data_IF_795343166625
#
_entry.id   IF_795343166625
#
_cell.length_a   1.000
_cell.length_b   1.000
_cell.length_c   1.000
_cell.angle_alpha   90.00
_cell.angle_beta   90.00
_cell.angle_gamma   90.00
#
_symmetry.space_group_name_H-M   'P 1'
#
loop_
_entity.id
_entity.type
_entity.pdbx_description
1 polymer ?
#
# COMPACT_ATOMS: atom_id res chain seq x y z
N UNK A 1 -0.21 -17.56 47.37
CA UNK A 1 1.43 -17.95 45.96
C UNK A 1 1.22 -16.27 45.61
N UNK A 2 2.77 -16.14 45.84
CA UNK A 2 3.24 -14.76 44.64
C UNK A 2 2.76 -15.54 42.99
N UNK A 3 3.21 -14.55 42.06
CA UNK A 3 2.93 -14.74 40.33
C UNK A 3 4.28 -15.37 40.39
N UNK A 4 5.11 -15.72 40.42
CA UNK A 4 6.22 -16.29 40.51
C UNK A 4 6.47 -18.22 40.82
N UNK A 5 6.13 -17.81 42.15
CA UNK A 5 5.54 -19.13 42.68
C UNK A 5 4.31 -20.11 41.85
N UNK A 6 3.73 -19.30 41.48
CA UNK A 6 2.21 -19.64 40.55
C UNK A 6 2.98 -20.40 39.30
N UNK A 7 4.01 -19.34 38.44
CA UNK A 7 4.61 -19.81 37.24
C UNK A 7 5.69 -20.87 37.49
N UNK A 8 6.39 -20.57 38.23
CA UNK A 8 7.34 -22.06 38.68
C UNK A 8 6.76 -23.27 38.87
N UNK A 9 5.51 -23.57 39.85
CA UNK A 9 4.41 -24.63 39.65
C UNK A 9 4.12 -25.01 38.48
N UNK A 10 3.26 -23.98 37.59
CA UNK A 10 3.17 -24.57 36.55
C UNK A 10 4.01 -24.94 35.26
N UNK A 11 5.17 -24.19 35.40
CA UNK A 11 6.11 -24.78 34.72
C UNK A 11 6.84 -26.23 34.76
N UNK A 12 6.92 -26.59 36.07
CA UNK A 12 7.24 -27.44 36.71
C UNK A 12 6.14 -28.97 36.56
N UNK A 13 4.71 -29.03 36.32
CA UNK A 13 4.03 -29.68 36.13
C UNK A 13 3.39 -29.42 34.74
N UNK A 14 3.31 -28.38 34.18
CA UNK A 14 2.88 -28.35 32.14
C UNK A 14 3.84 -28.21 31.25
N UNK A 15 4.94 -27.96 31.90
CA UNK A 15 5.61 -27.49 30.88
C UNK A 15 5.71 -25.69 30.71
N UNK A 16 6.01 -25.17 29.27
CA UNK A 16 6.12 -23.99 28.88
C UNK A 16 5.01 -23.63 28.40
N UNK A 17 3.96 -24.04 27.69
CA UNK A 17 2.76 -24.10 27.25
C UNK A 17 1.92 -25.35 27.99
N UNK A 18 0.52 -24.31 28.39
CA UNK A 18 -0.81 -24.60 29.08
C UNK A 18 -1.83 -23.95 28.60
N UNK A 19 -3.03 -25.20 28.82
CA UNK A 19 -4.44 -24.74 28.46
C UNK A 19 -5.24 -24.31 29.74
N UNK A 20 -6.49 -23.65 29.72
CA UNK A 20 -7.35 -23.07 30.21
C UNK A 20 -7.68 -24.68 31.23
N UNK A 21 -8.03 -25.85 30.67
CA UNK A 21 -7.80 -27.15 31.43
C UNK A 21 -6.65 -27.29 32.10
N UNK A 22 -5.20 -27.23 32.38
CA UNK A 22 -4.03 -27.41 33.19
C UNK A 22 -4.35 -26.42 34.04
N UNK A 23 -4.98 -25.00 33.90
CA UNK A 23 -5.10 -24.26 34.87
C UNK A 23 -6.17 -24.22 35.68
N UNK A 24 -7.23 -25.57 35.28
CA UNK A 24 -8.16 -25.36 36.66
C UNK A 24 -7.85 -26.87 36.90
N UNK A 25 -7.11 -27.63 36.78
CA UNK A 25 -6.56 -28.83 37.23
C UNK A 25 -5.45 -28.31 38.45
N UNK A 26 -4.78 -27.14 37.91
CA UNK A 26 -3.56 -26.30 39.01
C UNK A 26 -4.55 -25.66 39.90
N UNK A 27 -5.57 -24.59 39.83
CA UNK A 27 -6.00 -24.56 41.03
C UNK A 27 -6.81 -25.67 41.57
N UNK A 28 -7.69 -26.52 41.45
CA UNK A 28 -8.13 -27.68 41.99
C UNK A 28 -7.09 -28.39 43.14
N UNK A 29 -6.23 -28.64 42.45
CA UNK A 29 -5.03 -28.94 43.70
C UNK A 29 -4.27 -28.17 44.80
N UNK A 30 -4.41 -26.68 44.35
CA UNK A 30 -3.64 -25.91 45.12
C UNK A 30 -4.88 -24.77 46.13
N UNK A 31 -5.54 -25.44 45.92
CA UNK A 31 -7.17 -24.37 46.29
C UNK A 31 -7.16 -23.01 46.21
N UNK A 32 -6.90 -22.82 45.17
CA UNK A 32 -6.95 -21.20 44.43
C UNK A 32 -7.69 -20.99 43.48
N UNK A 33 -8.42 -19.86 43.63
CA UNK A 33 -9.58 -19.50 42.06
C UNK A 33 -8.84 -19.27 40.97
N UNK A 34 -9.25 -19.74 40.04
CA UNK A 34 -9.22 -19.74 38.30
C UNK A 34 -8.90 -18.18 38.45
N UNK A 35 -9.38 -17.17 38.27
CA UNK A 35 -9.37 -16.10 38.21
C UNK A 35 -8.03 -15.11 38.64
N UNK A 36 -7.83 -15.67 40.05
CA UNK A 36 -6.56 -15.00 40.29
C UNK A 36 -5.62 -15.70 39.89
N UNK A 37 -5.04 -16.71 39.07
CA UNK A 37 -4.40 -17.71 38.37
C UNK A 37 -4.45 -17.16 37.20
N UNK A 38 -5.29 -17.11 36.60
CA UNK A 38 -5.32 -16.01 35.22
C UNK A 38 -5.10 -15.01 35.27
N UNK A 39 -5.20 -13.91 35.90
CA UNK A 39 -4.71 -12.41 36.38
C UNK A 39 -3.39 -12.29 36.24
N UNK A 40 -2.76 -13.22 36.93
CA UNK A 40 -1.19 -13.61 37.49
C UNK A 40 -0.58 -13.79 35.94
N UNK A 41 -1.45 -14.25 35.60
CA UNK A 41 -0.48 -15.22 33.91
C UNK A 41 -1.04 -13.97 33.00
N UNK A 42 -1.70 -13.30 32.49
CA UNK A 42 -2.18 -12.39 31.47
C UNK A 42 -0.73 -12.16 31.08
N UNK A 43 0.20 -11.99 31.60
CA UNK A 43 1.48 -10.89 30.18
C UNK A 43 1.80 -12.38 29.70
N UNK A 44 1.72 -13.98 30.06
CA UNK A 44 2.48 -14.57 29.16
C UNK A 44 0.69 -15.44 28.16
N UNK A 45 -0.27 -14.79 27.81
CA UNK A 45 -1.47 -15.13 27.27
C UNK A 45 -1.31 -14.97 25.68
N UNK A 46 -1.17 -16.26 25.25
CA UNK A 46 -0.96 -16.24 23.21
C UNK A 46 -2.51 -15.89 22.84
N UNK A 47 -3.09 -16.53 23.65
CA UNK A 47 -4.69 -16.41 22.86
C UNK A 47 -5.60 -17.30 23.51
N UNK A 48 -7.16 -17.10 23.32
CA UNK A 48 -8.30 -17.39 24.45
C UNK A 48 -7.98 -19.11 24.70
N UNK A 49 -8.02 -19.19 26.13
CA UNK A 49 -7.65 -20.30 26.59
C UNK A 49 -6.21 -21.13 26.56
N UNK A 50 -5.04 -20.22 26.28
CA UNK A 50 -3.57 -20.61 26.07
C UNK A 50 -2.80 -19.79 26.43
N UNK A 51 -1.78 -20.03 27.22
CA UNK A 51 -0.44 -19.35 27.88
C UNK A 51 0.74 -20.18 27.47
N UNK A 52 1.95 -19.25 26.65
CA UNK A 52 3.11 -19.70 26.87
C UNK A 52 4.13 -18.59 27.56
N UNK A 53 4.51 -19.80 29.06
CA UNK A 53 5.74 -18.41 29.57
C UNK A 53 6.75 -18.37 28.86
N UNK A 54 7.64 -19.03 27.40
CA UNK A 54 8.48 -18.19 26.75
C UNK A 54 8.23 -17.09 25.72
N UNK A 55 6.81 -16.88 25.64
CA UNK A 55 6.13 -15.70 25.11
C UNK A 55 5.62 -14.57 25.91
N UNK A 56 6.29 -13.38 26.02
CA UNK A 56 5.78 -12.34 27.13
C UNK A 56 4.68 -11.41 25.69
N UNK A 57 3.92 -10.75 26.30
CA UNK A 57 3.08 -10.10 25.59
C UNK A 57 3.95 -8.64 24.88
N UNK A 58 4.82 -7.98 25.33
CA UNK A 58 5.57 -7.81 24.23
C UNK A 58 6.12 -8.11 23.06
N UNK A 59 6.14 -9.68 23.24
CA UNK A 59 6.84 -10.09 21.73
C UNK A 59 5.76 -10.65 20.84
N UNK A 60 4.53 -10.77 21.34
CA UNK A 60 3.32 -10.55 21.10
C UNK A 60 2.74 -9.49 20.21
N UNK A 61 3.19 -8.37 20.75
CA UNK A 61 2.49 -7.33 20.46
C UNK A 61 3.98 -6.71 19.22
N UNK A 62 5.14 -6.90 19.55
CA UNK A 62 6.18 -7.27 18.15
C UNK A 62 5.45 -7.65 16.75
N UNK A 63 4.88 -9.25 17.02
CA UNK A 63 3.98 -9.76 16.02
C UNK A 63 3.50 -9.21 15.36
N UNK A 64 2.74 -8.74 16.25
CA UNK A 64 1.25 -8.35 16.07
C UNK A 64 1.47 -7.07 15.23
N UNK A 65 2.53 -6.04 15.51
CA UNK A 65 3.20 -4.99 14.34
C UNK A 65 3.67 -5.32 13.43
N UNK A 66 4.18 -6.93 13.09
CA UNK A 66 4.42 -7.10 12.43
C UNK A 66 3.63 -7.45 10.73
N UNK A 67 2.63 -7.90 11.25
CA UNK A 67 1.25 -7.91 10.91
C UNK A 67 0.40 -6.68 10.82
N UNK A 68 0.84 -5.79 11.20
CA UNK A 68 0.12 -4.30 10.54
C UNK A 68 0.21 -3.84 9.25
N UNK A 69 -0.90 -3.58 8.69
CA UNK A 69 -0.78 -2.96 7.29
C UNK A 69 -0.08 -2.61 7.01
N UNK A 70 0.68 -2.85 5.56
CA UNK A 70 1.98 -2.67 5.07
C UNK A 70 1.94 -0.98 5.06
N UNK A 71 3.05 -0.47 5.51
CA UNK A 71 3.57 1.25 5.58
C UNK A 71 3.14 1.45 3.84
N UNK A 72 2.52 2.28 3.87
CA UNK A 72 2.76 3.09 2.53
C UNK A 72 3.43 4.37 2.14
N UNK A 73 4.51 4.02 1.34
CA UNK A 73 5.54 5.18 1.55
C UNK A 73 5.16 6.20 1.14
N UNK A 74 5.67 7.43 1.64
CA UNK A 74 5.05 8.69 1.88
C UNK A 74 5.91 9.08 0.01
N UNK A 75 4.74 10.14 -0.46
CA UNK A 75 4.88 10.99 -1.86
C UNK A 75 5.79 11.63 -1.83
N UNK A 76 7.23 11.31 -2.16
CA UNK A 76 8.18 11.82 -2.43
C UNK A 76 7.93 13.82 -2.78
N UNK A 77 7.71 14.80 -2.06
CA UNK A 77 7.72 16.16 -2.48
C UNK A 77 9.13 16.25 -4.08
N UNK A 78 8.35 15.71 -5.35
CA UNK A 78 9.25 15.97 -6.02
C UNK A 78 8.33 17.26 -7.03
N UNK A 79 8.86 18.15 -7.25
CA UNK A 79 8.29 18.93 -8.40
C UNK A 79 8.12 18.11 -9.73
N UNK A 80 6.89 17.44 -10.53
CA UNK A 80 6.66 17.18 -11.80
C UNK A 80 6.45 17.73 -12.75
N UNK A 81 6.54 19.49 -12.47
CA UNK A 81 5.81 20.41 -13.51
C UNK A 81 7.24 20.33 -14.81
N UNK A 82 6.79 19.36 -15.95
CA UNK A 82 8.13 19.66 -17.22
C UNK A 82 8.33 21.39 -17.81
N UNK A 83 9.45 21.00 -17.94
CA UNK A 83 10.12 22.53 -18.66
C UNK A 83 9.25 22.73 -19.59
N UNK A 84 9.46 24.36 -19.46
CA UNK A 84 8.90 24.85 -20.85
C UNK A 84 10.36 24.74 -22.18
N UNK A 85 9.89 24.66 -23.02
CA UNK A 85 10.77 24.88 -24.32
C UNK A 85 10.55 26.07 -24.97
N UNK A 86 11.60 27.12 -25.08
CA UNK A 86 11.00 27.98 -25.56
C UNK A 86 11.24 27.98 -27.68
N UNK A 87 11.54 27.22 -27.83
CA UNK A 87 11.62 26.77 -29.69
C UNK A 87 10.41 26.24 -29.80
N UNK A 88 8.98 26.12 -28.45
CA UNK A 88 8.16 24.79 -29.22
C UNK A 88 7.08 25.50 -29.79
N UNK A 89 7.41 24.83 -31.36
CA UNK A 89 5.81 25.83 -31.90
C UNK A 89 4.60 24.99 -31.80
N UNK A 90 3.14 25.36 -31.01
CA UNK A 90 1.99 24.65 -31.14
C UNK A 90 2.04 24.22 -32.56
N UNK A 91 1.38 23.17 -32.47
CA UNK A 91 0.68 22.56 -33.73
C UNK A 91 -0.33 21.48 -33.71
N UNK A 92 -0.81 20.99 -34.37
CA UNK A 92 -2.29 19.50 -34.17
C UNK A 92 -3.39 20.18 -33.43
N UNK A 93 -3.38 19.21 -31.94
CA UNK A 93 -4.49 19.32 -31.49
C UNK A 93 -4.34 20.35 -30.38
N UNK A 94 -2.66 20.95 -30.20
CA UNK A 94 -2.04 21.44 -29.03
C UNK A 94 -2.88 22.08 -28.18
N UNK A 95 -4.18 23.19 -28.81
CA UNK A 95 -5.19 23.92 -28.00
C UNK A 95 -6.49 23.78 -27.64
N UNK A 96 -7.03 22.18 -28.03
CA UNK A 96 -7.70 21.62 -27.68
C UNK A 96 -7.41 20.47 -26.14
N UNK A 97 -5.94 20.00 -26.00
CA UNK A 97 -5.23 19.60 -25.03
C UNK A 97 -5.14 19.98 -23.99
N UNK A 98 -4.78 21.17 -24.42
CA UNK A 98 -4.77 22.80 -23.17
C UNK A 98 -5.77 23.53 -22.82
N UNK A 99 -6.96 23.17 -23.57
CA UNK A 99 -8.26 23.31 -22.90
C UNK A 99 -8.73 22.47 -21.51
N UNK A 100 -8.28 21.25 -22.32
CA UNK A 100 -9.40 19.86 -21.35
C UNK A 100 -8.05 20.25 -20.13
N UNK A 101 -6.74 20.25 -20.20
CA UNK A 101 -5.79 20.40 -18.28
C UNK A 101 -5.88 21.78 -18.31
N UNK A 102 -6.17 22.73 -18.59
CA UNK A 102 -6.97 23.90 -17.95
C UNK A 102 -8.34 23.86 -17.19
N UNK A 103 -9.07 23.16 -17.94
CA UNK A 103 -9.98 23.08 -16.81
C UNK A 103 -10.23 22.31 -15.83
N UNK A 104 -9.12 21.33 -15.23
CA UNK A 104 -8.75 20.88 -14.11
C UNK A 104 -10.17 19.48 -13.73
N UNK A 105 -11.03 19.19 -14.51
CA UNK A 105 -11.89 18.36 -14.96
C UNK A 105 -11.59 16.68 -15.15
N UNK A 106 -11.85 15.73 -14.88
CA UNK A 106 -11.32 14.76 -15.21
C UNK A 106 -12.31 14.44 -16.94
N UNK A 107 -11.05 14.06 -17.71
CA UNK A 107 -11.51 13.87 -19.02
C UNK A 107 -10.42 13.08 -19.71
N UNK A 108 -10.45 11.68 -19.96
CA UNK A 108 -10.00 10.98 -20.52
C UNK A 108 -9.46 11.50 -22.36
N UNK A 109 -8.44 11.29 -22.69
CA UNK A 109 -8.40 11.97 -23.76
C UNK A 109 -7.35 10.93 -24.37
N UNK A 110 -7.79 10.31 -25.85
CA UNK A 110 -7.59 9.73 -26.77
C UNK A 110 -6.17 10.34 -27.98
N UNK A 111 -5.43 10.47 -27.78
CA UNK A 111 -4.40 11.53 -29.00
C UNK A 111 -3.76 10.44 -29.76
N UNK A 112 -3.87 10.30 -31.26
CA UNK A 112 -3.82 9.26 -32.47
C UNK A 112 -3.12 9.92 -33.17
N UNK A 113 -2.12 9.52 -33.78
CA UNK A 113 -1.27 10.37 -34.64
C UNK A 113 -0.08 9.48 -35.41
N UNK A 114 0.88 9.56 -36.48
CA UNK A 114 2.10 8.44 -37.08
C UNK A 114 3.46 9.07 -35.80
N UNK A 115 4.12 7.92 -35.72
CA UNK A 115 4.98 8.44 -34.68
C UNK A 115 5.60 9.88 -34.92
N UNK A 116 6.64 10.22 -33.81
CA UNK A 116 7.77 11.34 -34.45
C UNK A 116 6.65 12.39 -34.68
N UNK A 117 5.32 12.23 -34.56
CA UNK A 117 4.30 13.93 -34.89
C UNK A 117 4.55 14.67 -33.26
N UNK A 118 5.40 14.26 -32.51
CA UNK A 118 5.60 15.39 -31.14
C UNK A 118 4.41 15.04 -30.21
N UNK A 119 3.60 13.82 -30.23
CA UNK A 119 2.16 13.98 -29.46
C UNK A 119 2.10 14.19 -28.28
N UNK A 120 3.59 13.45 -27.71
CA UNK A 120 3.93 13.34 -25.99
C UNK A 120 4.66 14.46 -25.67
N UNK A 121 5.67 15.37 -26.78
CA UNK A 121 6.21 16.77 -26.46
C UNK A 121 5.22 17.47 -26.42
N UNK A 122 4.08 17.31 -27.18
CA UNK A 122 3.07 18.56 -27.03
C UNK A 122 2.35 18.49 -25.86
N UNK A 123 1.95 17.46 -25.27
CA UNK A 123 0.97 17.07 -23.57
C UNK A 123 2.31 17.52 -22.82
N UNK A 124 3.32 17.41 -22.48
CA UNK A 124 4.32 18.08 -21.72
C UNK A 124 4.17 19.48 -21.53
N UNK A 125 4.76 20.25 -23.25
CA UNK A 125 4.17 21.40 -23.05
C UNK A 125 2.98 22.24 -22.77
N UNK A 126 2.23 21.44 -22.71
CA UNK A 126 0.77 21.99 -22.50
C UNK A 126 0.76 22.12 -20.78
N UNK A 127 1.61 20.86 -20.12
CA UNK A 127 1.45 20.90 -18.58
C UNK A 127 2.82 22.20 -18.39
N UNK A 128 3.71 22.16 -18.85
CA UNK A 128 5.18 23.26 -19.13
C UNK A 128 4.37 24.53 -18.54
N UNK A 129 3.37 25.09 -19.63
CA UNK A 129 2.77 26.14 -20.02
C UNK A 129 1.53 26.61 -18.36
N UNK A 130 1.07 25.45 -18.09
CA UNK A 130 -0.15 25.72 -17.36
C UNK A 130 0.53 25.49 -15.73
N UNK A 131 1.80 25.22 -15.94
CA UNK A 131 2.33 24.78 -14.61
C UNK A 131 1.90 23.46 -13.74
N UNK A 132 1.35 22.45 -14.68
CA UNK A 132 0.58 21.48 -13.81
C UNK A 132 1.56 19.98 -14.39
N UNK A 133 1.44 19.25 -12.91
CA UNK A 133 2.53 17.86 -12.88
C UNK A 133 2.03 17.03 -13.46
N UNK A 134 2.67 16.69 -14.26
CA UNK A 134 3.06 15.22 -15.53
C UNK A 134 3.44 13.80 -15.29
N UNK A 135 2.40 12.76 -14.87
CA UNK A 135 3.54 11.78 -14.22
C UNK A 135 2.96 11.00 -16.27
N UNK A 136 4.52 11.17 -16.79
CA UNK A 136 4.36 10.14 -17.81
C UNK A 136 4.52 8.59 -17.60
N UNK A 137 4.25 7.88 -18.09
CA UNK A 137 4.39 5.75 -18.33
C UNK A 137 4.52 5.67 -19.79
N UNK A 138 6.01 4.93 -20.03
CA UNK A 138 5.73 4.49 -20.72
C UNK A 138 5.31 3.07 -21.13
N UNK A 139 4.26 2.68 -21.74
CA UNK A 139 3.42 1.17 -21.87
C UNK A 139 4.31 0.52 -22.72
N UNK A 140 4.51 -0.64 -22.09
CA UNK A 140 4.79 -1.89 -23.58
C UNK A 140 4.29 -3.24 -22.89
N UNK A 141 4.47 -4.28 -23.70
CA UNK A 141 3.95 -5.18 -23.57
C UNK A 141 3.84 -6.31 -22.33
N UNK A 142 4.99 -5.82 -21.43
CA UNK A 142 5.04 -6.72 -20.52
C UNK A 142 4.64 -5.63 -18.97
N UNK A 143 4.19 -4.35 -19.40
CA UNK A 143 3.48 -3.62 -18.50
C UNK A 143 2.57 -4.15 -17.81
N UNK A 144 2.25 -4.17 -16.43
CA UNK A 144 1.95 -5.14 -15.54
C UNK A 144 0.44 -3.81 -14.46
N UNK A 145 -0.18 -4.73 -13.45
CA UNK A 145 -0.70 -3.93 -12.40
C UNK A 145 0.33 -3.66 -11.45
N UNK A 146 0.99 -4.19 -11.24
CA UNK A 146 1.91 -3.51 -10.22
C UNK A 146 3.07 -2.70 -10.48
N UNK A 147 3.40 -2.53 -12.00
CA UNK A 147 3.84 -1.38 -12.27
C UNK A 147 2.96 0.37 -12.39
N UNK A 148 1.84 -0.39 -12.65
CA UNK A 148 0.56 0.94 -12.75
C UNK A 148 0.22 1.60 -11.56
N UNK A 149 -0.29 0.54 -10.87
CA UNK A 149 -1.24 0.88 -9.40
C UNK A 149 -0.26 0.83 -8.35
N UNK A 150 1.09 0.04 -8.16
CA UNK A 150 1.70 -0.39 -7.45
C UNK A 150 1.50 -1.86 -6.82
N UNK A 151 2.52 -2.16 -5.89
CA UNK A 151 3.05 -3.45 -5.35
C UNK A 151 3.94 -3.57 -4.35
N UNK A 152 4.37 -4.27 -3.80
CA UNK A 152 5.04 -4.48 -2.94
C UNK A 152 6.55 -4.73 -2.86
N UNK A 153 7.17 -3.35 -2.17
CA UNK A 153 8.72 -3.65 -2.33
C UNK A 153 9.43 -4.46 -1.16
N UNK A 154 10.58 -4.58 -0.87
CA UNK A 154 11.43 -5.11 0.48
C UNK A 154 12.26 -3.74 0.83
N UNK A 155 12.00 -3.50 1.48
CA UNK A 155 12.89 -2.38 2.10
C UNK A 155 13.72 -2.31 3.38
N UNK A 156 14.63 -2.33 3.68
CA UNK A 156 15.61 -2.48 4.89
C UNK A 156 14.93 -3.92 5.33
N UNK A 157 14.60 -4.99 5.12
CA UNK A 157 14.07 -6.81 5.48
C UNK A 157 12.57 -6.45 5.49
N UNK A 158 11.83 -5.30 5.26
CA UNK A 158 10.36 -4.98 5.37
C UNK A 158 9.76 -5.00 4.40
N UNK A 159 8.54 -5.72 4.31
CA UNK A 159 7.70 -5.39 2.76
C UNK A 159 6.65 -4.36 3.14
N UNK A 160 7.44 -3.24 2.20
CA UNK A 160 6.22 -2.32 2.00
C UNK A 160 5.58 -2.16 0.83
N UNK A 161 4.26 -1.28 1.18
CA UNK A 161 3.75 -1.12 -0.08
C UNK A 161 3.76 0.24 -0.95
N UNK A 162 4.24 -0.03 -2.34
CA UNK A 162 4.85 1.01 -3.48
C UNK A 162 3.80 1.67 -3.90
N UNK A 163 3.47 2.83 -4.01
CA UNK A 163 2.63 3.50 -5.30
C UNK A 163 2.59 3.60 -6.64
N UNK A 164 2.09 2.49 -7.21
CA UNK A 164 2.21 3.04 -8.96
C UNK A 164 1.99 3.98 -9.24
N UNK A 165 2.30 4.65 -10.48
CA UNK A 165 2.47 6.13 -11.13
C UNK A 165 0.85 6.52 -11.36
N UNK A 166 0.21 5.48 -11.57
CA UNK A 166 -1.25 6.08 -11.37
C UNK A 166 -1.95 6.26 -10.09
N UNK A 167 -1.46 5.37 -9.24
CA UNK A 167 -1.60 6.09 -7.59
C UNK A 167 -1.38 7.47 -7.39
N UNK A 168 -0.07 7.52 -7.67
CA UNK A 168 0.18 8.90 -7.37
C UNK A 168 -0.51 10.03 -8.70
N UNK A 169 -0.48 9.70 -9.44
CA UNK A 169 -0.90 10.74 -10.24
C UNK A 169 -2.69 11.60 -9.74
N UNK A 170 -3.13 10.29 -9.31
CA UNK A 170 -4.92 10.04 -8.78
C UNK A 170 -4.45 11.19 -6.80
N UNK A 171 -3.65 10.85 -6.25
CA UNK A 171 -3.01 11.50 -5.14
C UNK A 171 -2.95 12.70 -5.31
N UNK A 172 -2.04 13.01 -6.07
CA UNK A 172 -1.33 14.52 -6.94
C UNK A 172 -2.72 15.61 -7.37
N UNK A 173 -3.07 14.91 -8.01
CA UNK A 173 -4.38 15.73 -9.24
C UNK A 173 -2.91 15.95 -10.45
N UNK A 174 -2.43 15.16 -10.74
CA UNK A 174 -1.35 15.37 -11.89
C UNK A 174 -2.22 14.87 -12.80
N UNK A 175 -1.63 15.35 -14.18
CA UNK A 175 -1.82 14.66 -15.74
C UNK A 175 -1.30 13.40 -15.81
N UNK A 176 -1.70 12.37 -16.23
CA UNK A 176 -1.33 11.00 -16.12
C UNK A 176 -1.32 10.81 -17.95
N UNK A 177 0.03 10.62 -18.38
CA UNK A 177 0.15 10.68 -20.42
C UNK A 177 1.04 8.98 -20.06
N UNK A 178 -0.10 8.04 -20.55
CA UNK A 178 0.49 6.83 -20.71
C UNK A 178 0.63 6.58 -22.21
N UNK A 179 1.73 6.78 -22.63
CA UNK A 179 2.76 6.60 -23.90
C UNK A 179 2.50 5.13 -24.44
N UNK A 180 2.50 5.41 -25.65
CA UNK A 180 2.65 3.96 -26.44
C UNK A 180 1.07 2.73 -25.97
N UNK A 181 0.27 3.25 -26.08
CA UNK A 181 -1.13 2.87 -25.26
C UNK A 181 -1.29 1.86 -26.09
N UNK A 182 -1.27 1.66 -27.46
CA UNK A 182 -1.70 0.58 -28.38
C UNK A 182 -0.66 -0.42 -28.11
N UNK A 183 0.62 -1.06 -27.40
CA UNK A 183 1.41 -1.92 -27.14
C UNK A 183 0.95 -2.34 -25.75
N UNK A 184 0.09 -2.03 -25.38
CA UNK A 184 -0.73 -2.52 -23.79
C UNK A 184 -1.09 -3.80 -24.19
N UNK A 185 -1.04 -4.81 -22.83
CA UNK A 185 -1.55 -6.03 -23.26
C UNK A 185 -2.99 -5.88 -22.84
N UNK A 186 -3.47 -6.96 -22.21
CA UNK A 186 -4.75 -6.95 -21.43
C UNK A 186 -4.72 -6.74 -19.81
N UNK A 187 -3.70 -6.63 -19.40
CA UNK A 187 -3.22 -6.35 -18.13
C UNK A 187 -3.74 -4.54 -17.78
N UNK A 188 -3.56 -4.10 -18.82
CA UNK A 188 -4.09 -2.81 -18.97
C UNK A 188 -5.30 -2.37 -18.47
N UNK A 189 -6.31 -3.41 -18.27
CA UNK A 189 -7.92 -3.68 -17.73
C UNK A 189 -7.69 -3.13 -16.38
N UNK A 190 -6.61 -2.85 -15.61
CA UNK A 190 -6.51 -2.70 -13.87
C UNK A 190 -7.31 -1.01 -14.02
N UNK A 191 -6.94 -0.33 -15.30
CA UNK A 191 -7.02 1.38 -15.44
C UNK A 191 -8.21 1.17 -15.65
N UNK A 192 -9.36 0.09 -15.84
CA UNK A 192 -10.84 0.70 -16.79
C UNK A 192 -10.88 1.51 -15.68
N UNK A 193 -11.33 1.19 -14.29
CA UNK A 193 -12.39 1.77 -13.60
C UNK A 193 -11.90 3.70 -13.14
N UNK A 194 -10.20 3.91 -13.17
CA UNK A 194 -10.19 4.90 -13.25
C UNK A 194 -10.12 6.00 -14.79
N UNK A 195 -10.30 5.10 -15.72
CA UNK A 195 -10.36 5.57 -16.82
C UNK A 195 -12.50 6.12 -17.29
N UNK A 196 -13.39 5.48 -15.96
CA UNK A 196 -14.36 5.77 -16.04
C UNK A 196 -14.71 6.83 -15.01
N UNK A 197 -14.08 7.54 -14.50
CA UNK A 197 -13.91 8.25 -13.26
C UNK A 197 -14.47 7.34 -12.10
N UNK A 198 -14.32 6.77 -12.11
CA UNK A 198 -14.60 5.73 -10.66
C UNK A 198 -13.60 5.53 -9.48
N UNK A 199 -13.51 5.35 -8.54
CA UNK A 199 -12.66 4.78 -7.40
C UNK A 199 -11.48 3.51 -7.60
N UNK A 200 -10.77 3.68 -7.38
CA UNK A 200 -10.17 2.56 -7.43
C UNK A 200 -9.81 1.70 -6.20
N UNK A 201 -9.95 0.40 -5.80
CA UNK A 201 -9.80 -0.35 -4.39
C UNK A 201 -9.06 -0.83 -4.74
N UNK A 202 -7.63 -0.81 -3.84
CA UNK A 202 -6.19 -1.80 -3.66
C UNK A 202 -6.44 -2.73 -3.23
N UNK A 203 -7.25 -3.88 -3.80
CA UNK A 203 -7.39 -5.03 -3.32
C UNK A 203 -5.86 -5.93 -2.25
N UNK A 204 -4.35 -5.29 -2.99
CA UNK A 204 -3.96 -5.91 -1.89
C UNK A 204 -3.54 -5.45 -0.62
N UNK A 205 -3.98 -4.07 -0.37
CA UNK A 205 -3.75 -3.20 1.13
C UNK A 205 -5.09 -3.31 1.25
N UNK A 206 -6.11 -3.29 0.93
CA UNK A 206 -7.76 -3.01 1.49
C UNK A 206 -7.98 -1.52 1.69
N UNK A 207 -7.12 -1.18 0.90
CA UNK A 207 -7.95 0.29 0.67
C UNK A 207 -9.02 0.92 -0.78
#
# INVERSE_FOLDING_TARGET
MTADQVIAKLKALYGTEFTAADIKAFCAMNDITYQTVTKKLQPFKVSKGKWNLEVTQESVQNIEKSFAAPAVMPIVEKNLVPSVDENFVKFGNFTDVKKIVQSKQFYPTFITGLSGNGKTFGVEQVCAQLKRELIRVNITIETDEDDLIGGFRLVDGNTVWHNGPVIEALQRGAVLLLDEIDLASNKILCLQPVLEGKGLFLKKIGQ
#
